data_IF_146587539690
#
_entry.id   IF_146587539690
#
_cell.length_a   1.000
_cell.length_b   1.000
_cell.length_c   1.000
_cell.angle_alpha   90.00
_cell.angle_beta   90.00
_cell.angle_gamma   90.00
#
_symmetry.space_group_name_H-M   'P 1'
#
loop_
_entity.id
_entity.type
_entity.pdbx_description
1 polymer ?
#
# COMPACT_ATOMS: atom_id res chain seq x y z
N UNK A 1 -15.01 27.88 10.27
CA UNK A 1 -13.64 27.15 9.90
C UNK A 1 -12.62 27.95 10.43
N UNK A 2 -11.95 26.96 11.03
CA UNK A 2 -9.96 27.16 11.88
C UNK A 2 -9.86 26.80 10.75
N UNK A 3 -8.34 27.94 11.18
CA UNK A 3 -7.82 27.50 9.71
C UNK A 3 -5.67 27.59 11.11
N UNK A 4 -5.20 26.29 10.48
CA UNK A 4 -3.86 26.51 11.39
C UNK A 4 -3.12 26.73 10.66
N UNK A 5 -2.17 27.64 10.82
CA UNK A 5 -0.65 27.70 9.73
C UNK A 5 0.20 26.74 10.27
N UNK A 6 0.97 25.93 9.06
CA UNK A 6 1.97 24.96 8.97
C UNK A 6 3.12 26.13 8.56
N UNK A 7 4.21 26.17 9.48
CA UNK A 7 5.53 26.31 8.90
C UNK A 7 6.46 25.41 8.36
N UNK A 8 7.00 24.86 7.51
CA UNK A 8 7.78 24.12 7.17
C UNK A 8 9.23 24.15 6.82
N UNK A 9 10.36 23.52 7.00
CA UNK A 9 11.73 24.39 7.26
C UNK A 9 11.91 23.24 5.49
N UNK A 10 12.93 23.68 4.80
CA UNK A 10 13.05 22.79 3.80
C UNK A 10 14.86 23.42 3.05
N UNK A 11 15.36 22.46 3.00
CA UNK A 11 16.75 22.67 2.51
C UNK A 11 16.87 23.61 1.31
N UNK A 12 17.43 24.46 1.32
CA UNK A 12 18.00 24.85 -0.56
C UNK A 12 17.78 24.16 -1.63
N UNK A 13 18.91 23.16 -1.85
CA UNK A 13 18.90 22.37 -2.51
C UNK A 13 17.80 21.62 -2.80
N UNK A 14 16.87 21.33 -1.75
CA UNK A 14 15.55 20.62 -2.18
C UNK A 14 14.56 21.56 -2.39
N UNK A 15 14.76 22.72 -2.39
CA UNK A 15 13.93 23.85 -2.34
C UNK A 15 13.98 24.06 -3.97
N UNK A 16 15.64 24.17 -4.64
CA UNK A 16 15.61 24.62 -5.94
C UNK A 16 15.38 23.67 -7.40
N UNK A 17 15.22 22.44 -6.38
CA UNK A 17 14.93 20.77 -7.35
C UNK A 17 13.52 21.09 -7.09
N UNK A 18 12.50 21.31 -6.35
CA UNK A 18 11.21 20.94 -6.13
C UNK A 18 10.62 22.43 -6.37
N UNK A 19 10.67 23.66 -6.95
CA UNK A 19 9.73 24.31 -6.94
C UNK A 19 9.51 24.57 -8.52
N UNK A 20 10.99 24.95 -9.05
CA UNK A 20 10.65 24.36 -10.65
C UNK A 20 9.47 23.46 -11.14
N UNK A 21 9.74 22.11 -10.65
CA UNK A 21 8.61 21.00 -11.19
C UNK A 21 7.10 21.41 -10.55
N UNK A 22 7.15 22.33 -10.03
CA UNK A 22 5.84 22.61 -9.30
C UNK A 22 5.33 24.08 -10.19
N UNK A 23 5.92 24.52 -10.63
CA UNK A 23 5.71 25.57 -11.08
C UNK A 23 5.43 25.34 -12.98
N UNK A 24 6.01 24.04 -13.10
CA UNK A 24 5.60 23.75 -14.65
C UNK A 24 3.81 22.73 -14.45
N UNK A 25 3.73 22.76 -13.50
CA UNK A 25 2.46 22.18 -13.27
C UNK A 25 1.12 23.22 -12.40
N UNK A 26 1.88 24.66 -12.35
CA UNK A 26 1.57 25.76 -12.04
C UNK A 26 1.00 25.58 -10.62
N UNK A 27 1.32 25.02 -10.32
CA UNK A 27 1.08 24.81 -8.27
C UNK A 27 2.46 25.66 -7.53
N UNK A 28 1.57 25.97 -6.47
CA UNK A 28 1.96 26.54 -5.71
C UNK A 28 2.19 25.59 -4.44
N UNK A 29 3.72 25.92 -3.78
CA UNK A 29 4.57 24.46 -2.74
C UNK A 29 3.46 24.47 -1.32
N UNK A 30 2.56 25.32 -1.09
CA UNK A 30 1.52 25.43 -0.02
C UNK A 30 0.34 24.95 -0.75
N UNK A 31 0.11 24.63 -1.73
CA UNK A 31 -0.97 23.64 -3.01
C UNK A 31 -0.92 22.62 -2.67
N UNK A 32 0.15 22.16 -3.35
CA UNK A 32 1.29 20.72 -3.06
C UNK A 32 1.22 20.08 -1.62
N UNK A 33 1.41 20.60 -0.72
CA UNK A 33 1.39 20.09 0.21
C UNK A 33 -0.12 19.85 0.74
N UNK A 34 -0.90 20.76 0.92
CA UNK A 34 -2.66 20.96 0.56
C UNK A 34 -3.07 19.50 0.04
N UNK A 35 -2.60 19.25 -1.35
CA UNK A 35 -3.15 17.93 -1.65
C UNK A 35 -2.26 16.79 -1.03
N UNK A 36 -1.05 17.04 -0.86
CA UNK A 36 -0.44 15.85 -0.34
C UNK A 36 -1.46 15.49 1.16
N UNK A 37 -1.46 16.34 1.99
CA UNK A 37 -2.91 16.04 3.59
C UNK A 37 -3.96 15.70 2.89
N UNK A 38 -4.52 16.34 1.87
CA UNK A 38 -5.89 16.34 1.62
C UNK A 38 -6.07 14.32 1.12
N UNK A 39 -5.16 13.86 -0.04
CA UNK A 39 -4.66 12.53 0.07
C UNK A 39 -4.53 11.67 0.17
N UNK A 40 -3.78 11.97 2.08
CA UNK A 40 -3.45 10.93 3.40
C UNK A 40 -5.30 10.76 3.75
N UNK A 41 -5.74 12.23 4.20
CA UNK A 41 -6.97 11.99 4.73
C UNK A 41 -7.70 10.83 4.35
N UNK A 42 -7.73 11.05 2.88
CA UNK A 42 -8.73 10.72 1.94
C UNK A 42 -8.76 8.89 1.54
N UNK A 43 -7.30 9.04 1.59
CA UNK A 43 -7.03 7.37 1.21
C UNK A 43 -6.52 6.50 2.77
N UNK A 44 -6.50 7.43 3.81
CA UNK A 44 -5.56 6.52 5.09
C UNK A 44 -4.28 6.34 4.92
N UNK A 45 -3.27 6.27 3.76
CA UNK A 45 -1.93 6.38 3.55
C UNK A 45 -1.61 6.88 2.97
N UNK A 46 0.12 6.92 3.67
CA UNK A 46 0.91 7.90 2.81
C UNK A 46 1.51 7.71 0.98
N UNK A 47 0.88 8.82 0.28
CA UNK A 47 1.12 8.64 -1.28
C UNK A 47 2.42 8.66 -1.50
N UNK A 48 3.38 8.31 -0.85
CA UNK A 48 4.80 7.86 -1.03
C UNK A 48 4.90 6.57 -1.43
N UNK A 49 6.15 6.46 -2.61
CA UNK A 49 6.65 5.53 -2.58
C UNK A 49 7.86 4.89 -2.00
N UNK A 50 7.67 3.88 -1.20
CA UNK A 50 8.39 3.58 -0.16
C UNK A 50 9.09 2.33 -1.27
N UNK A 51 10.05 2.49 -2.17
CA UNK A 51 10.65 1.66 -2.72
C UNK A 51 11.79 0.99 -1.88
N UNK A 52 12.17 1.45 -0.70
CA UNK A 52 13.03 0.89 -0.34
C UNK A 52 12.41 -0.45 1.10
N UNK A 53 11.10 -0.52 1.05
CA UNK A 53 10.10 -0.71 1.55
C UNK A 53 9.27 -2.07 0.67
N UNK A 54 9.36 -1.90 -0.63
CA UNK A 54 9.22 -2.91 -1.79
C UNK A 54 9.42 -4.15 -2.10
N UNK A 55 11.23 -4.21 -1.43
CA UNK A 55 12.07 -5.42 -0.72
C UNK A 55 11.24 -6.58 0.26
N UNK A 56 9.85 -6.40 0.25
CA UNK A 56 8.87 -7.23 0.23
C UNK A 56 8.89 -8.50 -1.13
N UNK A 57 10.42 -8.89 -0.76
CA UNK A 57 10.62 -10.34 -1.57
C UNK A 57 9.71 -11.30 -0.71
N UNK A 58 8.58 -11.94 -1.86
CA UNK A 58 8.04 -12.82 -0.99
C UNK A 58 9.07 -13.91 -0.21
N UNK A 59 8.34 -13.73 0.79
CA UNK A 59 9.47 -15.19 1.47
C UNK A 59 9.63 -16.27 0.80
N UNK A 60 10.63 -17.20 0.72
CA UNK A 60 10.90 -17.64 0.09
C UNK A 60 9.46 -19.25 0.27
N UNK A 61 9.35 -19.32 1.31
CA UNK A 61 8.03 -19.98 1.97
C UNK A 61 6.44 -19.75 1.43
N UNK A 62 6.92 -18.02 1.15
CA UNK A 62 5.46 -17.55 -0.08
C UNK A 62 5.23 -17.94 -1.39
N UNK A 63 6.41 -17.84 -1.75
CA UNK A 63 7.08 -18.63 -3.28
C UNK A 63 6.55 -20.03 -3.42
N UNK A 64 7.18 -20.67 -2.18
CA UNK A 64 6.97 -21.76 -2.63
C UNK A 64 5.27 -22.34 -2.53
N UNK A 65 4.43 -21.72 -1.17
CA UNK A 65 3.21 -21.77 -1.50
C UNK A 65 2.36 -21.48 -2.51
N UNK A 66 2.80 -20.47 -2.87
CA UNK A 66 2.12 -20.22 -4.67
C UNK A 66 2.05 -20.93 -6.00
N UNK A 67 3.65 -21.63 -5.65
CA UNK A 67 3.93 -22.66 -6.62
C UNK A 67 3.22 -24.13 -6.43
N UNK A 68 3.26 -24.03 -5.43
CA UNK A 68 2.54 -25.65 -4.63
C UNK A 68 0.79 -25.45 -5.05
N UNK A 69 0.49 -24.31 -4.85
CA UNK A 69 -0.90 -24.02 -5.13
C UNK A 69 -1.49 -24.01 -6.68
N UNK A 70 -0.74 -23.16 -7.47
CA UNK A 70 -0.70 -23.06 -8.54
C UNK A 70 -0.74 -24.99 -9.28
N UNK A 71 -0.02 -25.72 -8.64
CA UNK A 71 0.07 -27.13 -8.97
C UNK A 71 -1.46 -28.14 -8.50
N UNK A 72 -1.63 -27.50 -7.28
CA UNK A 72 -2.67 -28.08 -6.48
C UNK A 72 -4.10 -28.14 -7.82
N UNK A 73 -4.06 -26.50 -7.87
CA UNK A 73 -5.27 -26.54 -9.03
C UNK A 73 -5.38 -26.76 -10.31
N UNK A 74 -3.81 -27.20 -10.79
CA UNK A 74 -3.68 -27.67 -12.12
C UNK A 74 -4.05 -29.52 -12.26
N UNK A 75 -3.95 -29.80 -10.84
CA UNK A 75 -4.32 -31.94 -10.38
C UNK A 75 -5.56 -31.75 -9.87
N UNK A 76 -6.51 -30.68 -10.28
CA UNK A 76 -7.53 -30.50 -9.68
C UNK A 76 -7.57 -30.62 -7.98
N UNK A 77 -6.36 -30.85 -7.20
CA UNK A 77 -6.72 -30.86 -5.81
C UNK A 77 -7.29 -29.45 -5.32
N UNK A 78 -8.70 -28.90 -5.35
CA UNK A 78 -9.18 -27.71 -4.52
C UNK A 78 -10.45 -28.04 -4.20
N UNK A 79 -10.12 -27.66 -3.15
CA UNK A 79 -11.45 -27.89 -1.94
C UNK A 79 -12.22 -26.80 -2.32
N UNK A 80 -13.78 -27.00 -2.55
CA UNK A 80 -14.42 -26.00 -2.95
C UNK A 80 -15.54 -25.80 -2.16
N UNK A 81 -15.81 -24.73 -1.60
CA UNK A 81 -17.10 -24.64 -0.24
C UNK A 81 -18.15 -24.10 -0.52
N UNK A 82 -19.17 -24.46 -0.70
CA UNK A 82 -20.24 -24.25 -0.99
C UNK A 82 -20.83 -22.87 -0.08
N UNK A 83 -20.60 -22.74 0.82
CA UNK A 83 -20.73 -21.33 1.94
C UNK A 83 -19.52 -21.06 2.51
N UNK A 84 -19.27 -19.38 3.11
CA UNK A 84 -18.61 -18.88 3.92
C UNK A 84 -18.75 -19.38 5.65
N UNK A 85 -19.78 -20.29 5.57
CA UNK A 85 -19.85 -21.16 7.00
C UNK A 85 -19.18 -22.20 7.21
N UNK A 86 -19.27 -22.91 5.74
CA UNK A 86 -18.09 -24.60 5.61
C UNK A 86 -16.77 -23.99 5.52
N UNK A 87 -16.16 -23.19 4.66
CA UNK A 87 -15.32 -22.21 4.51
C UNK A 87 -14.88 -22.24 6.67
N UNK A 88 -15.15 -21.25 7.34
CA UNK A 88 -14.83 -20.97 8.43
C UNK A 88 -15.18 -22.45 9.63
N UNK A 89 -15.57 -23.05 9.26
CA UNK A 89 -15.59 -24.69 9.73
C UNK A 89 -14.64 -25.25 9.58
N UNK A 90 -14.21 -25.65 8.18
CA UNK A 90 -12.96 -26.16 7.64
C UNK A 90 -11.80 -25.72 7.99
N UNK A 91 -11.50 -23.90 8.44
CA UNK A 91 -10.42 -23.64 8.34
C UNK A 91 -10.13 -23.51 10.22
N UNK A 92 -11.19 -23.43 10.66
CA UNK A 92 -11.47 -23.43 12.74
C UNK A 92 -10.72 -25.12 12.96
N UNK A 93 -11.06 -25.97 12.55
CA UNK A 93 -10.66 -27.49 12.52
C UNK A 93 -8.67 -27.50 12.39
N UNK A 94 -8.80 -26.74 10.61
CA UNK A 94 -7.30 -27.16 10.80
C UNK A 94 -6.77 -26.13 12.17
N UNK A 95 -6.92 -24.89 12.35
CA UNK A 95 -6.34 -24.26 13.85
C UNK A 95 -6.27 -24.58 14.60
N UNK A 96 -7.24 -26.31 15.17
CA UNK A 96 -7.01 -26.45 16.05
C UNK A 96 -6.29 -28.04 15.95
N UNK A 97 -6.23 -28.62 14.89
CA UNK A 97 -5.15 -30.11 14.70
C UNK A 97 -3.48 -29.50 15.26
#
# INVERSE_FOLDING_TARGET
MDYTNFNMRLDNNLRGRAYPVLEQYGLTPSQAVRMFFNQIAQTGKVPLSFDWADNQVLTPKAVTRLRQTEQEFANGEFERFESLDELNQAMAEIARG
#
